data_IF_214092513001
#
_entry.id   IF_214092513001
#
_cell.length_a   1.000
_cell.length_b   1.000
_cell.length_c   1.000
_cell.angle_alpha   90.00
_cell.angle_beta   90.00
_cell.angle_gamma   90.00
#
_symmetry.space_group_name_H-M   'P 1'
#
loop_
_entity.id
_entity.type
_entity.pdbx_description
1 polymer ?
#
# COMPACT_ATOMS: atom_id res chain seq x y z
N UNK A 1 18.98 -8.57 56.40
CA UNK A 1 18.15 -8.13 55.70
C UNK A 1 18.48 -8.11 54.49
N UNK A 2 17.50 -9.31 53.82
CA UNK A 2 17.56 -9.22 52.02
C UNK A 2 16.26 -9.76 51.68
N UNK A 3 15.84 -8.89 51.58
CA UNK A 3 14.29 -9.30 50.37
C UNK A 3 13.73 -7.33 50.17
N UNK A 4 14.80 -7.15 49.22
CA UNK A 4 14.67 -6.36 47.78
C UNK A 4 14.88 -6.94 46.50
N UNK A 5 14.94 -8.06 46.38
CA UNK A 5 15.20 -8.72 45.17
C UNK A 5 14.33 -9.25 44.61
N UNK A 6 13.25 -10.24 45.22
CA UNK A 6 12.30 -10.91 44.83
C UNK A 6 11.15 -9.78 43.68
N UNK A 7 11.01 -8.68 44.70
CA UNK A 7 9.69 -7.73 44.06
C UNK A 7 10.18 -7.15 42.33
N UNK A 8 11.50 -6.71 42.40
CA UNK A 8 11.88 -6.01 41.34
C UNK A 8 12.04 -7.47 39.55
N UNK A 9 12.55 -8.35 40.23
CA UNK A 9 12.42 -9.78 39.46
C UNK A 9 11.03 -10.31 39.21
N UNK A 10 10.46 -9.91 40.07
CA UNK A 10 8.22 -10.29 39.76
C UNK A 10 8.09 -9.65 38.57
N UNK A 11 8.55 -8.06 39.31
CA UNK A 11 7.56 -7.30 38.03
C UNK A 11 8.49 -7.26 36.42
N UNK A 12 9.62 -7.71 36.57
CA UNK A 12 10.07 -7.52 35.48
C UNK A 12 9.28 -8.63 34.42
N UNK A 13 9.30 -9.93 34.89
CA UNK A 13 8.33 -11.27 34.33
C UNK A 13 7.70 -10.88 34.04
N UNK A 14 6.19 -9.99 34.76
CA UNK A 14 5.23 -9.26 34.09
C UNK A 14 5.38 -8.70 32.75
N UNK A 15 6.00 -7.95 33.11
CA UNK A 15 6.37 -7.15 32.13
C UNK A 15 6.80 -7.79 30.61
N UNK A 16 7.89 -8.42 31.09
CA UNK A 16 8.23 -9.55 29.77
C UNK A 16 7.21 -10.39 29.25
N UNK A 17 6.19 -10.95 30.14
CA UNK A 17 5.23 -11.78 29.54
C UNK A 17 4.04 -10.90 28.96
N UNK A 18 4.05 -9.57 29.27
CA UNK A 18 3.22 -8.82 28.65
C UNK A 18 3.23 -8.14 27.18
N UNK A 19 4.89 -8.32 27.36
CA UNK A 19 5.16 -7.77 25.68
C UNK A 19 5.10 -8.72 24.56
N UNK A 20 5.37 -10.00 25.05
CA UNK A 20 5.41 -10.99 24.32
C UNK A 20 3.74 -11.51 23.97
N UNK A 21 3.27 -11.39 24.53
CA UNK A 21 1.95 -11.68 24.58
C UNK A 21 0.92 -10.74 23.31
N UNK A 22 1.28 -9.19 23.66
CA UNK A 22 1.30 -8.05 22.59
C UNK A 22 1.93 -8.25 20.89
N UNK A 23 3.28 -8.85 21.17
CA UNK A 23 3.85 -9.27 20.22
C UNK A 23 2.74 -10.19 19.38
N UNK A 24 3.23 -11.34 20.10
CA UNK A 24 1.90 -12.47 19.62
C UNK A 24 0.50 -12.32 19.09
N UNK A 25 -0.42 -11.67 19.59
CA UNK A 25 -1.65 -10.93 19.09
C UNK A 25 -0.97 -10.24 17.49
N UNK A 26 -0.15 -9.32 18.00
CA UNK A 26 0.29 -8.69 16.67
C UNK A 26 0.60 -9.37 15.40
N UNK A 27 1.11 -10.60 15.70
CA UNK A 27 1.19 -12.00 14.41
C UNK A 27 0.05 -12.61 14.25
N UNK A 28 -0.55 -13.10 15.31
CA UNK A 28 -1.55 -14.22 14.91
C UNK A 28 -2.96 -12.91 14.26
N UNK A 29 -2.68 -11.90 14.42
CA UNK A 29 -3.96 -10.75 13.64
C UNK A 29 -3.66 -10.42 12.54
N UNK A 30 -2.44 -11.02 11.50
CA UNK A 30 -1.64 -10.31 10.45
C UNK A 30 -2.02 -11.59 9.10
N UNK A 31 -2.42 -12.58 10.07
CA UNK A 31 -2.51 -13.80 8.56
C UNK A 31 -4.22 -14.23 8.58
N UNK A 32 -4.67 -13.17 8.20
CA UNK A 32 -5.92 -12.86 7.81
C UNK A 32 -5.53 -12.44 6.17
N UNK A 33 -5.38 -13.75 5.27
CA UNK A 33 -5.06 -13.10 3.49
C UNK A 33 -6.37 -12.13 3.50
N UNK A 34 -5.90 -11.11 3.11
CA UNK A 34 -6.87 -9.93 2.26
C UNK A 34 -7.31 -10.67 1.24
N UNK A 35 -8.49 -11.51 1.81
CA UNK A 35 -9.25 -11.82 0.48
C UNK A 35 -10.08 -10.53 -0.14
N UNK A 36 -9.60 -9.89 -1.41
CA UNK A 36 -9.98 -8.65 -1.82
C UNK A 36 -11.26 -9.53 -2.50
N UNK A 37 -12.54 -8.40 -1.92
CA UNK A 37 -13.93 -8.75 -2.73
C UNK A 37 -13.58 -8.32 -3.88
N UNK A 38 -14.36 -9.38 -4.70
CA UNK A 38 -14.93 -8.41 -6.07
C UNK A 38 -15.21 -7.30 -6.19
N UNK A 39 -16.12 -6.90 -5.07
CA UNK A 39 -16.70 -5.49 -5.14
C UNK A 39 -15.71 -4.70 -4.80
N UNK A 40 -14.26 -4.63 -4.54
CA UNK A 40 -13.64 -3.50 -4.43
C UNK A 40 -12.74 -3.27 -5.39
N UNK A 41 -12.77 -4.05 -6.31
CA UNK A 41 -12.22 -4.04 -7.92
C UNK A 41 -13.03 -3.47 -8.78
N UNK A 42 -14.31 -2.91 -8.68
CA UNK A 42 -15.65 -2.44 -9.34
C UNK A 42 -15.04 -0.91 -9.71
N UNK A 43 -14.59 0.08 -8.66
CA UNK A 43 -13.47 1.04 -9.24
C UNK A 43 -12.94 1.47 -10.03
N UNK A 44 -11.99 0.51 -9.97
CA UNK A 44 -10.65 0.55 -10.78
C UNK A 44 -11.56 -0.55 -12.64
N UNK A 45 -12.14 -1.06 -12.93
CA UNK A 45 -13.00 -1.35 -14.11
C UNK A 45 -13.83 -0.41 -14.55
N UNK A 46 -14.61 0.75 -14.09
CA UNK A 46 -14.90 2.07 -13.86
C UNK A 46 -14.09 2.76 -14.56
N UNK A 47 -13.18 2.86 -14.25
CA UNK A 47 -11.96 4.09 -14.60
C UNK A 47 -11.30 3.94 -15.93
N UNK A 48 -11.92 2.11 -16.39
CA UNK A 48 -10.80 1.68 -17.68
C UNK A 48 -12.20 1.47 -18.65
N UNK A 49 -13.58 1.93 -18.53
CA UNK A 49 -13.83 2.04 -19.64
C UNK A 49 -14.16 2.95 -20.35
N UNK A 50 -13.97 3.46 -21.92
CA UNK A 50 -14.22 3.85 -22.53
C UNK A 50 -12.04 3.70 -23.31
N UNK A 51 -11.04 3.09 -22.31
CA UNK A 51 -9.81 2.78 -22.85
C UNK A 51 -9.68 1.65 -23.02
N UNK A 52 -8.36 1.71 -24.15
CA UNK A 52 -8.05 0.76 -24.88
C UNK A 52 -7.13 -0.18 -23.64
N UNK A 53 -7.90 -1.49 -23.94
CA UNK A 53 -7.60 -2.50 -22.74
C UNK A 53 -6.66 -3.92 -23.38
N UNK A 54 -6.17 -4.63 -22.82
CA UNK A 54 -5.50 -6.16 -23.72
C UNK A 54 -6.12 -7.01 -22.29
N UNK A 55 -6.70 -7.77 -22.94
CA UNK A 55 -7.03 -9.13 -21.93
C UNK A 55 -6.35 -10.52 -22.47
N UNK A 56 -5.86 -11.37 -21.25
CA UNK A 56 -5.85 -12.32 -21.82
C UNK A 56 -6.64 -13.38 -21.33
N UNK A 57 -6.57 -14.17 -22.56
CA UNK A 57 -7.63 -15.36 -21.71
C UNK A 57 -6.92 -16.94 -21.89
N UNK A 58 -7.28 -17.71 -21.10
CA UNK A 58 -7.23 -19.06 -20.25
C UNK A 58 -6.26 -19.60 -21.27
N UNK A 59 -6.85 -19.62 -22.62
CA UNK A 59 -6.27 -20.45 -23.81
C UNK A 59 -5.27 -20.10 -24.27
N UNK A 60 -4.26 -18.75 -23.81
CA UNK A 60 -3.35 -18.24 -24.26
C UNK A 60 -3.58 -17.39 -25.60
N UNK A 61 -5.13 -17.38 -25.84
CA UNK A 61 -5.54 -16.30 -26.51
C UNK A 61 -5.42 -14.97 -25.82
N UNK A 62 -5.45 -13.67 -26.64
CA UNK A 62 -5.65 -12.17 -26.12
C UNK A 62 -6.96 -11.55 -27.27
N UNK A 63 -7.35 -10.69 -26.35
CA UNK A 63 -8.04 -9.23 -27.18
C UNK A 63 -7.37 -8.43 -26.66
N UNK A 64 -7.74 -6.94 -27.86
CA UNK A 64 -7.12 -5.41 -27.43
C UNK A 64 -8.80 -4.90 -27.79
N UNK A 65 -9.08 -4.29 -27.14
CA UNK A 65 -9.76 -3.39 -27.90
C UNK A 65 -10.22 -2.44 -27.14
N UNK A 66 -11.42 -1.42 -27.03
CA UNK A 66 -11.86 -0.32 -26.30
C UNK A 66 -12.81 -1.03 -25.13
N UNK A 67 -12.61 -1.06 -23.79
CA UNK A 67 -13.97 -1.80 -22.56
C UNK A 67 -14.95 -0.37 -22.57
N UNK A 68 -15.79 -0.58 -23.36
CA UNK A 68 -17.21 -0.27 -23.40
C UNK A 68 -18.21 -0.74 -22.12
N UNK A 69 -18.33 -1.85 -22.10
CA UNK A 69 -18.98 -2.41 -20.32
C UNK A 69 -18.45 -3.44 -19.80
N UNK A 70 -18.42 -3.81 -18.48
CA UNK A 70 -18.14 -4.88 -17.70
C UNK A 70 -19.39 -5.15 -17.13
N UNK A 71 -19.58 -6.25 -16.87
CA UNK A 71 -20.27 -6.65 -15.27
C UNK A 71 -19.91 -7.65 -14.31
N UNK A 72 -21.02 -8.08 -13.13
CA UNK A 72 -20.58 -8.72 -12.31
C UNK A 72 -19.60 -9.75 -11.60
N UNK A 73 -19.52 -10.53 -12.81
CA UNK A 73 -18.81 -11.98 -13.16
C UNK A 73 -17.58 -11.49 -14.43
N UNK A 74 -17.20 -10.40 -14.41
CA UNK A 74 -16.23 -10.16 -14.98
C UNK A 74 -16.26 -10.27 -16.71
N UNK A 75 -17.51 -10.78 -17.37
CA UNK A 75 -18.23 -10.23 -18.53
C UNK A 75 -17.46 -8.94 -18.97
N UNK A 76 -17.23 -8.99 -20.32
CA UNK A 76 -16.28 -7.78 -21.05
C UNK A 76 -17.35 -7.52 -22.52
N UNK A 77 -17.77 -6.01 -22.85
CA UNK A 77 -17.78 -6.14 -23.84
C UNK A 77 -16.69 -4.98 -24.50
N UNK A 78 -16.38 -5.36 -25.29
CA UNK A 78 -15.16 -4.97 -26.54
C UNK A 78 -15.26 -3.83 -27.28
N UNK A 79 -15.31 -2.52 -28.19
CA UNK A 79 -15.40 -2.25 -29.22
C UNK A 79 -14.12 -2.03 -29.63
N UNK A 80 -14.37 -1.96 -31.22
CA UNK A 80 -13.22 -2.07 -31.79
C UNK A 80 -12.16 -2.80 -32.21
N UNK A 81 -12.45 -4.44 -31.72
CA UNK A 81 -11.30 -5.43 -31.20
C UNK A 81 -10.80 -6.33 -31.99
N UNK A 82 -9.49 -6.61 -31.53
CA UNK A 82 -8.82 -7.46 -32.45
C UNK A 82 -8.79 -8.70 -31.72
N UNK A 83 -8.77 -9.81 -32.15
CA UNK A 83 -8.90 -11.38 -31.22
C UNK A 83 -7.45 -12.01 -31.65
N UNK A 84 -6.24 -11.99 -30.74
CA UNK A 84 -5.19 -12.86 -31.16
C UNK A 84 -5.34 -14.57 -30.74
N UNK A 85 -5.62 -15.18 -31.94
CA UNK A 85 -5.61 -16.49 -31.47
C UNK A 85 -4.33 -17.03 -30.72
N UNK A 86 -4.21 -18.02 -30.21
CA UNK A 86 -3.13 -18.61 -29.80
C UNK A 86 -1.91 -19.47 -30.78
N UNK A 87 -2.69 -19.64 -32.25
CA UNK A 87 -1.77 -19.74 -33.05
C UNK A 87 -1.25 -18.26 -34.19
N UNK A 88 -1.33 -16.90 -33.58
CA UNK A 88 -0.53 -15.69 -33.67
C UNK A 88 -1.79 -15.41 -34.84
N UNK A 89 -2.52 -15.90 -35.15
CA UNK A 89 -3.58 -14.94 -36.56
C UNK A 89 -4.55 -14.08 -35.01
N UNK A 90 -4.86 -12.76 -36.00
CA UNK A 90 -5.51 -11.70 -35.59
C UNK A 90 -6.62 -11.45 -36.33
N UNK A 91 -7.90 -11.61 -35.53
CA UNK A 91 -8.91 -11.46 -36.47
C UNK A 91 -9.70 -10.00 -35.62
N UNK A 92 -10.27 -8.81 -36.59
CA UNK A 92 -10.49 -7.74 -36.38
C UNK A 92 -12.16 -8.03 -36.15
N UNK A 93 -12.69 -7.28 -34.88
CA UNK A 93 -14.07 -7.26 -34.39
C UNK A 93 -14.75 -6.46 -33.68
N UNK A 94 -15.61 -5.80 -34.73
CA UNK A 94 -16.27 -4.06 -34.44
C UNK A 94 -16.55 -4.29 -33.03
N UNK A 95 -17.32 -5.64 -32.84
CA UNK A 95 -17.89 -5.51 -31.18
C UNK A 95 -17.54 -7.21 -30.70
N UNK A 96 -17.20 -7.40 -29.36
CA UNK A 96 -16.14 -8.55 -29.28
C UNK A 96 -16.88 -8.97 -27.43
N UNK A 97 -17.44 -9.55 -27.14
CA UNK A 97 -18.14 -10.44 -25.91
C UNK A 97 -17.01 -11.28 -25.65
N UNK A 98 -16.47 -11.43 -23.96
CA UNK A 98 -15.38 -11.82 -23.51
C UNK A 98 -16.19 -12.45 -22.44
N UNK A 99 -16.53 -13.87 -21.68
CA UNK A 99 -16.92 -14.63 -20.94
C UNK A 99 -15.95 -14.33 -19.95
N UNK A 100 -16.52 -13.66 -18.47
CA UNK A 100 -15.09 -13.46 -17.61
C UNK A 100 -14.79 -14.82 -17.03
N UNK A 101 -15.67 -15.93 -17.19
CA UNK A 101 -14.98 -16.94 -16.59
C UNK A 101 -13.64 -17.86 -17.31
N UNK A 102 -13.53 -17.11 -18.61
CA UNK A 102 -12.51 -17.14 -19.40
C UNK A 102 -10.96 -16.27 -19.82
N UNK A 103 -11.06 -15.30 -18.86
CA UNK A 103 -10.53 -14.53 -18.41
C UNK A 103 -9.49 -15.01 -18.07
N UNK A 104 -8.24 -14.21 -17.76
CA UNK A 104 -6.94 -14.74 -16.76
C UNK A 104 -6.51 -12.90 -16.45
N UNK A 105 -6.06 -12.46 -17.16
CA UNK A 105 -5.80 -10.77 -16.59
C UNK A 105 -6.39 -10.19 -17.75
N UNK A 106 -6.55 -8.66 -16.97
CA UNK A 106 -6.99 -7.60 -17.63
C UNK A 106 -6.29 -6.45 -17.53
N UNK A 107 -5.20 -6.24 -18.15
CA UNK A 107 -4.57 -4.91 -18.26
C UNK A 107 -4.97 -3.71 -19.21
N UNK A 108 -4.82 -2.15 -18.90
CA UNK A 108 -4.63 -1.18 -19.87
C UNK A 108 -3.86 -1.46 -20.73
N UNK A 109 -3.77 -0.54 -22.37
CA UNK A 109 -2.99 -0.75 -23.07
C UNK A 109 -2.34 0.59 -23.44
N UNK A 110 -1.85 1.25 -22.29
CA UNK A 110 -1.58 2.75 -22.28
C UNK A 110 0.32 2.21 -22.04
N UNK A 111 0.66 3.36 -23.07
CA UNK A 111 2.50 2.83 -23.04
C UNK A 111 3.12 3.15 -21.06
N UNK A 112 2.23 3.27 -20.53
CA UNK A 112 2.54 4.12 -19.51
C UNK A 112 1.60 3.02 -17.70
N UNK A 113 1.06 2.21 -18.01
CA UNK A 113 0.25 1.80 -17.68
C UNK A 113 0.49 0.48 -16.79
N UNK A 114 1.72 0.45 -16.10
CA UNK A 114 2.59 -0.48 -14.68
C UNK A 114 2.36 -1.82 -15.25
N UNK A 115 2.89 -2.40 -16.18
CA UNK A 115 3.66 -3.66 -16.51
C UNK A 115 4.76 -3.55 -16.66
N UNK A 116 5.50 -3.41 -15.55
CA UNK A 116 7.10 -3.68 -15.07
C UNK A 116 7.62 -5.00 -15.09
N UNK A 117 6.92 -5.84 -15.48
CA UNK A 117 7.21 -7.31 -15.99
C UNK A 117 7.84 -7.76 -17.05
N UNK A 118 9.00 -7.30 -17.27
CA UNK A 118 9.76 -8.36 -17.93
C UNK A 118 11.37 -7.44 -18.39
N UNK A 119 11.52 -6.08 -18.03
CA UNK A 119 12.87 -5.41 -18.51
C UNK A 119 13.31 -4.88 -16.85
N UNK A 120 13.85 -5.45 -16.51
CA UNK A 120 14.76 -5.31 -14.99
C UNK A 120 15.93 -4.98 -14.98
N UNK A 121 16.20 -4.30 -16.43
CA UNK A 121 17.60 -3.97 -16.50
C UNK A 121 17.17 -3.14 -17.60
N UNK A 122 18.02 -1.85 -17.00
CA UNK A 122 17.95 0.26 -17.86
C UNK A 122 17.02 0.43 -17.82
N UNK A 123 16.59 1.05 -16.79
CA UNK A 123 15.59 2.29 -16.98
C UNK A 123 16.25 3.36 -15.97
N UNK A 124 17.04 4.17 -16.45
CA UNK A 124 18.01 5.07 -15.51
C UNK A 124 16.58 6.13 -14.54
N UNK A 125 16.44 5.76 -13.27
CA UNK A 125 15.60 6.27 -12.61
C UNK A 125 15.22 8.08 -12.23
N UNK A 126 14.52 8.59 -13.04
CA UNK A 126 14.36 10.16 -13.08
C UNK A 126 14.30 10.15 -11.40
N UNK A 127 15.07 11.63 -11.03
CA UNK A 127 15.22 12.01 -9.78
C UNK A 127 13.85 12.55 -8.89
N UNK A 128 12.77 11.78 -8.87
CA UNK A 128 12.08 12.16 -7.96
C UNK A 128 11.75 11.20 -7.09
N UNK A 129 12.18 11.37 -5.65
CA UNK A 129 12.71 10.38 -4.51
C UNK A 129 11.39 11.24 -4.36
N UNK A 130 10.10 11.40 -3.48
CA UNK A 130 9.43 11.22 -2.13
C UNK A 130 10.12 10.62 -1.28
N UNK A 131 11.38 11.72 -0.85
CA UNK A 131 11.96 11.34 0.45
C UNK A 131 10.96 11.11 1.69
N UNK A 132 10.59 9.54 1.85
CA UNK A 132 9.44 9.71 3.42
C UNK A 132 10.44 9.59 4.14
N UNK A 133 10.57 10.38 5.38
CA UNK A 133 11.40 10.35 5.69
C UNK A 133 11.48 9.22 6.72
N UNK A 134 12.39 8.16 7.14
CA UNK A 134 12.32 7.14 7.51
C UNK A 134 12.14 6.98 8.94
N UNK A 135 11.31 5.81 9.16
CA UNK A 135 10.54 5.98 10.41
C UNK A 135 11.60 6.20 11.67
N UNK A 136 12.75 6.06 12.06
CA UNK A 136 13.77 6.50 12.43
C UNK A 136 13.69 8.37 12.68
N UNK A 137 14.23 8.65 11.36
CA UNK A 137 14.12 10.48 11.45
C UNK A 137 12.59 11.05 11.92
N UNK A 138 11.90 10.22 11.94
CA UNK A 138 10.37 10.65 12.24
C UNK A 138 10.60 10.77 13.71
N UNK A 139 10.78 9.14 13.99
CA UNK A 139 10.96 9.21 15.68
C UNK A 139 11.90 10.40 16.47
N UNK A 140 13.20 10.46 15.95
CA UNK A 140 13.94 11.82 16.08
C UNK A 140 13.47 13.12 16.05
N UNK A 141 12.77 13.47 15.26
CA UNK A 141 12.14 15.09 15.23
C UNK A 141 10.95 15.06 16.28
N UNK A 142 9.73 14.03 16.66
CA UNK A 142 9.37 14.05 17.82
C UNK A 142 9.76 14.14 19.05
N UNK A 143 11.30 13.93 19.28
CA UNK A 143 11.71 13.61 20.22
C UNK A 143 11.99 15.19 20.65
N UNK A 144 12.87 15.84 19.37
CA UNK A 144 13.47 16.91 19.58
C UNK A 144 12.68 17.86 19.71
N UNK A 145 11.28 18.12 19.23
CA UNK A 145 10.19 18.67 19.64
C UNK A 145 9.60 18.59 20.93
N UNK A 146 9.47 17.90 21.57
CA UNK A 146 9.66 17.55 23.16
C UNK A 146 10.76 18.12 23.77
N UNK A 147 11.90 17.86 23.48
CA UNK A 147 13.33 18.20 24.20
C UNK A 147 12.91 19.99 24.17
N UNK A 148 12.73 20.14 23.27
CA UNK A 148 12.50 21.87 22.97
C UNK A 148 11.69 22.56 23.44
N UNK A 149 10.34 22.16 23.82
CA UNK A 149 9.63 22.46 24.26
C UNK A 149 9.65 22.79 26.27
N UNK A 150 10.16 21.09 26.35
CA UNK A 150 10.66 21.48 27.89
C UNK A 150 11.62 22.66 28.30
N UNK A 151 12.89 22.28 27.07
CA UNK A 151 13.59 23.25 27.52
C UNK A 151 12.85 24.76 27.74
N UNK A 152 12.32 25.11 26.85
CA UNK A 152 11.55 26.66 26.60
C UNK A 152 10.75 26.97 28.03
N UNK A 153 9.95 25.81 28.11
CA UNK A 153 9.31 26.19 30.08
C UNK A 153 9.98 26.18 30.54
N UNK A 154 11.02 25.34 31.10
CA UNK A 154 12.11 25.19 32.27
C UNK A 154 12.74 27.14 32.20
N UNK A 155 13.04 27.33 30.80
CA UNK A 155 13.56 28.74 30.85
C UNK A 155 12.32 30.01 31.19
N UNK A 156 11.61 29.62 30.66
CA UNK A 156 10.32 30.55 31.26
C UNK A 156 10.04 30.69 32.61
N UNK A 157 10.15 29.63 33.49
CA UNK A 157 10.43 29.18 34.84
C UNK A 157 11.35 30.21 35.19
N UNK A 158 12.36 30.04 34.71
CA UNK A 158 13.71 30.93 35.55
C UNK A 158 13.63 32.52 35.21
N UNK A 159 13.17 32.93 34.07
CA UNK A 159 12.65 34.27 34.07
C UNK A 159 12.00 34.69 34.96
N UNK A 160 10.54 34.01 35.17
CA UNK A 160 9.99 34.27 36.43
C UNK A 160 10.14 34.81 37.48
N UNK A 161 11.09 33.31 38.41
CA UNK A 161 11.62 33.28 39.64
C UNK A 161 13.03 34.53 39.25
N UNK A 162 13.74 35.07 38.26
CA UNK A 162 14.81 35.74 38.25
C UNK A 162 14.22 37.35 38.80
N UNK A 163 12.58 37.47 38.00
CA UNK A 163 11.90 38.51 38.37
C UNK A 163 11.29 38.99 39.99
N UNK A 164 11.21 38.20 40.52
CA UNK A 164 10.83 37.88 41.92
C UNK A 164 11.84 38.34 42.71
N UNK A 165 13.37 38.47 42.54
CA UNK A 165 14.77 38.42 43.54
C UNK A 165 14.71 40.54 43.01
N UNK A 166 14.34 41.25 42.12
CA UNK A 166 14.86 42.56 42.02
C UNK A 166 13.70 43.15 42.35
N UNK A 167 12.30 42.55 43.20
CA UNK A 167 11.44 43.29 43.99
C UNK A 167 11.19 43.44 45.02
N UNK A 168 12.78 42.78 45.80
CA UNK A 168 12.63 43.20 47.00
C UNK A 168 13.72 43.23 47.37
#
# INVERSE_FOLDING_TARGET
MKYQSSFEHFMEEISKKDVRRLLQQSYATKKAKAELKKSELKPYFICMIGKKIVVELNENSSAIGNLQHFDNDMNLICKDASFITKNGSITKVDMLYLRGSKIRYIYPADDDCVLQTRNRGAATKSKFHNFRLSRKQRLNEKVQKRTAAIKQYYSEKRKQAGNQVQQS
#
